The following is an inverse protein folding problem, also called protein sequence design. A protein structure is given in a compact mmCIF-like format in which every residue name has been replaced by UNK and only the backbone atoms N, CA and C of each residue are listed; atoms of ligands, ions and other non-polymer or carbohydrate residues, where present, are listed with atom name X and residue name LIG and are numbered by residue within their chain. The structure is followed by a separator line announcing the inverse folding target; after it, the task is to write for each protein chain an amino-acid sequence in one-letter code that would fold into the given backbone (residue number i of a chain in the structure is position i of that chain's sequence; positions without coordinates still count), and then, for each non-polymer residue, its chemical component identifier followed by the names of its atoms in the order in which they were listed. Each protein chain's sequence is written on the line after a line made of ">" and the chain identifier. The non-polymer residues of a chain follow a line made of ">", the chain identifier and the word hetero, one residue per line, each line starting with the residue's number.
data_IF_409852489968
#
_entry.id   IF_409852489968
#
_cell.length_a   1.000
_cell.length_b   1.000
_cell.length_c   1.000
_cell.angle_alpha   90.00
_cell.angle_beta   90.00
_cell.angle_gamma   90.00
#
_symmetry.space_group_name_H-M   'P 1'
#
loop_
_entity.id
_entity.type
_entity.pdbx_description
1 polymer ?
#
# COMPACT_ATOMS: atom_id res chain seq x y z
N UNK A 1 16.11 -98.74 50.93
CA UNK A 1 16.62 -97.53 50.92
C UNK A 1 15.90 -96.31 49.86
N UNK A 2 15.49 -95.15 50.26
CA UNK A 2 15.36 -94.19 49.81
C UNK A 2 16.47 -92.93 49.51
N UNK A 3 16.18 -92.24 48.24
CA UNK A 3 16.87 -91.04 48.11
C UNK A 3 15.93 -89.83 48.22
N UNK A 4 16.79 -89.32 48.24
CA UNK A 4 15.77 -87.85 48.18
C UNK A 4 16.09 -87.64 46.96
N UNK A 5 15.42 -87.02 46.25
CA UNK A 5 14.97 -86.36 44.99
C UNK A 5 15.90 -84.97 44.79
N UNK A 6 15.60 -84.24 45.79
CA UNK A 6 16.19 -82.95 46.05
C UNK A 6 18.03 -83.03 46.45
N UNK A 7 18.20 -83.51 47.02
CA UNK A 7 19.42 -83.02 47.93
C UNK A 7 20.48 -84.72 47.39
N UNK A 8 19.43 -85.55 46.89
CA UNK A 8 20.22 -86.97 46.65
C UNK A 8 20.70 -87.76 47.26
N UNK A 9 20.78 -87.43 48.95
CA UNK A 9 21.27 -88.55 50.19
C UNK A 9 20.89 -89.63 50.77
N UNK A 10 20.86 -90.26 50.89
CA UNK A 10 20.20 -91.95 51.25
C UNK A 10 19.42 -91.56 52.56
N UNK A 11 18.20 -92.37 52.76
CA UNK A 11 16.99 -91.70 53.47
C UNK A 11 16.85 -93.25 54.32
N UNK A 12 16.70 -93.25 55.52
CA UNK A 12 15.84 -94.71 56.09
C UNK A 12 14.12 -94.89 55.56
N UNK A 13 13.96 -95.51 54.88
CA UNK A 13 12.54 -96.12 54.75
C UNK A 13 11.53 -95.92 55.34
N UNK A 14 11.80 -95.88 56.18
CA UNK A 14 10.05 -94.80 57.54
C UNK A 14 10.05 -93.79 57.34
N UNK A 15 11.03 -92.59 56.79
CA UNK A 15 10.87 -91.53 56.91
C UNK A 15 10.07 -90.97 55.77
N UNK A 16 9.43 -90.20 56.19
CA UNK A 16 8.47 -89.57 55.13
C UNK A 16 8.93 -88.51 54.12
N UNK A 17 9.83 -87.70 54.86
CA UNK A 17 10.28 -86.14 54.69
C UNK A 17 12.29 -86.57 55.02
N UNK A 18 12.97 -85.91 54.32
CA UNK A 18 14.67 -85.53 54.49
C UNK A 18 15.22 -85.60 55.82
N UNK A 19 15.86 -85.65 56.33
CA UNK A 19 16.35 -85.13 57.85
C UNK A 19 17.51 -84.33 57.23
N UNK A 20 17.63 -84.19 56.35
CA UNK A 20 19.02 -83.19 55.89
C UNK A 20 18.66 -81.88 55.43
N UNK A 21 17.28 -81.96 54.80
CA UNK A 21 16.95 -80.94 53.85
C UNK A 21 15.37 -80.67 53.49
N UNK A 22 14.58 -81.05 54.73
CA UNK A 22 12.98 -80.95 54.88
C UNK A 22 12.41 -81.54 53.77
N UNK A 23 13.21 -81.68 52.66
CA UNK A 23 11.89 -82.01 51.64
C UNK A 23 11.28 -83.80 51.45
N UNK A 24 10.01 -83.61 51.08
CA UNK A 24 9.48 -84.65 50.82
C UNK A 24 9.22 -85.71 49.96
N UNK A 25 9.52 -87.16 50.61
CA UNK A 25 10.00 -88.37 50.06
C UNK A 25 9.00 -89.37 49.12
N UNK A 26 8.94 -89.11 47.81
CA UNK A 26 7.90 -90.00 47.11
C UNK A 26 8.30 -91.60 46.80
N UNK A 27 7.37 -92.56 46.95
CA UNK A 27 7.37 -93.66 46.86
C UNK A 27 7.09 -94.22 45.63
N UNK A 28 7.60 -94.70 44.13
CA UNK A 28 7.21 -95.65 43.73
C UNK A 28 7.31 -97.08 43.74
N UNK A 29 6.27 -97.83 43.70
CA UNK A 29 5.99 -99.29 43.29
C UNK A 29 5.84 -99.85 42.00
N UNK A 30 6.47 -100.80 41.66
CA UNK A 30 6.34 -101.19 39.69
C UNK A 30 5.86 -102.42 40.00
N UNK A 31 4.72 -103.04 39.05
CA UNK A 31 4.01 -104.03 38.59
C UNK A 31 4.22 -105.46 38.49
N UNK A 32 3.32 -106.94 39.00
CA UNK A 32 2.97 -107.82 38.25
C UNK A 32 1.94 -108.72 37.45
N UNK A 33 1.80 -108.30 36.49
CA UNK A 33 0.84 -109.40 34.98
C UNK A 33 -0.45 -110.77 35.86
N UNK A 34 -1.33 -110.49 34.48
CA UNK A 34 -1.98 -111.54 34.14
C UNK A 34 -2.64 -111.50 32.64
N UNK A 35 -3.08 -112.72 32.02
CA UNK A 35 -3.20 -113.04 30.59
C UNK A 35 -4.43 -113.21 30.70
N UNK A 36 -5.11 -112.46 29.10
CA UNK A 36 -6.11 -113.38 27.93
C UNK A 36 -5.79 -112.90 26.62
N UNK A 37 -6.23 -113.49 25.45
CA UNK A 37 -5.56 -113.08 24.67
C UNK A 37 -7.06 -113.38 23.56
N UNK A 38 -6.99 -112.43 22.70
CA UNK A 38 -8.06 -112.04 21.79
C UNK A 38 -7.45 -111.25 20.71
N UNK A 39 -7.31 -112.12 19.27
CA UNK A 39 -7.11 -111.58 17.99
C UNK A 39 -7.74 -110.02 17.61
N UNK A 40 -6.99 -108.83 17.50
CA UNK A 40 -8.08 -108.15 16.59
C UNK A 40 -6.77 -106.74 16.07
N UNK A 41 -6.61 -107.01 14.75
CA UNK A 41 -5.80 -105.66 13.75
C UNK A 41 -4.97 -104.96 14.03
N UNK A 42 -4.15 -104.36 13.64
CA UNK A 42 -2.68 -103.52 13.67
C UNK A 42 -3.28 -102.34 13.99
N UNK A 43 -2.44 -101.73 14.68
CA UNK A 43 -2.16 -100.23 14.24
C UNK A 43 -1.03 -99.75 15.53
N UNK A 44 0.12 -99.64 14.87
CA UNK A 44 1.36 -98.97 15.76
C UNK A 44 0.97 -97.39 15.92
N UNK A 45 0.81 -96.65 17.16
CA UNK A 45 0.75 -95.51 17.33
C UNK A 45 1.91 -94.63 16.16
N UNK A 46 1.68 -94.39 15.03
CA UNK A 46 3.08 -93.84 14.43
C UNK A 46 2.75 -92.12 15.19
N UNK A 47 4.28 -91.52 15.34
CA UNK A 47 4.19 -90.46 15.27
C UNK A 47 3.89 -89.37 14.03
N UNK A 48 2.98 -89.23 14.26
CA UNK A 48 2.87 -88.36 12.61
C UNK A 48 3.76 -87.53 12.66
N UNK A 49 4.84 -87.55 11.54
CA UNK A 49 5.77 -86.77 11.20
C UNK A 49 4.58 -85.16 10.57
N UNK A 50 3.34 -84.98 10.09
CA UNK A 50 2.83 -84.32 9.28
C UNK A 50 2.80 -82.69 10.27
N UNK A 51 2.68 -82.88 11.49
CA UNK A 51 2.56 -81.56 12.21
C UNK A 51 3.85 -80.87 12.55
N UNK A 52 5.40 -81.99 12.09
CA UNK A 52 6.65 -81.01 12.93
C UNK A 52 6.27 -80.19 11.19
N UNK A 53 6.55 -80.36 10.20
CA UNK A 53 6.21 -79.82 8.91
C UNK A 53 5.24 -78.50 9.11
N UNK A 54 4.35 -78.25 9.64
CA UNK A 54 3.58 -77.54 10.03
C UNK A 54 4.17 -76.50 11.39
N UNK A 55 4.70 -76.99 12.31
CA UNK A 55 5.72 -76.18 13.07
C UNK A 55 6.72 -75.70 12.73
N UNK A 56 7.60 -76.09 11.81
CA UNK A 56 8.52 -75.72 11.44
C UNK A 56 8.39 -74.33 10.45
N UNK A 57 7.32 -75.10 9.44
CA UNK A 57 6.68 -73.92 8.95
C UNK A 57 5.83 -72.58 9.73
N UNK A 58 5.25 -72.67 10.87
CA UNK A 58 4.85 -72.06 11.80
C UNK A 58 6.30 -71.07 12.54
N UNK A 59 7.06 -71.84 12.81
CA UNK A 59 8.41 -71.26 12.86
C UNK A 59 9.03 -70.15 12.24
N UNK A 60 9.21 -70.68 10.93
CA UNK A 60 9.84 -70.08 9.75
C UNK A 60 8.49 -68.73 9.44
N UNK A 61 7.48 -68.85 9.76
CA UNK A 61 6.74 -67.39 9.25
C UNK A 61 6.69 -66.38 10.67
N UNK A 62 6.67 -67.00 12.03
CA UNK A 62 6.55 -66.45 13.13
C UNK A 62 8.15 -65.72 12.90
N UNK A 63 9.04 -66.06 12.93
CA UNK A 63 10.25 -65.76 12.72
C UNK A 63 10.64 -64.65 11.51
N UNK A 64 10.15 -64.82 10.44
CA UNK A 64 9.84 -63.58 9.50
C UNK A 64 9.05 -62.66 9.50
N UNK A 65 8.18 -62.91 10.56
CA UNK A 65 7.35 -61.82 11.05
C UNK A 65 7.75 -60.97 12.13
N UNK A 66 8.62 -61.83 13.09
CA UNK A 66 9.24 -61.00 13.49
C UNK A 66 10.10 -60.21 13.56
N UNK A 67 10.88 -60.94 12.33
CA UNK A 67 11.84 -59.85 11.89
C UNK A 67 11.67 -58.37 11.27
N UNK A 68 10.19 -58.84 10.34
CA UNK A 68 9.33 -57.79 9.32
C UNK A 68 8.99 -57.04 10.77
N UNK A 69 8.41 -56.93 11.57
CA UNK A 69 8.29 -56.37 13.04
C UNK A 69 9.49 -55.45 13.58
N UNK A 70 10.46 -56.29 13.64
CA UNK A 70 11.42 -55.50 14.18
C UNK A 70 12.24 -54.71 13.40
N UNK A 71 12.27 -54.82 12.10
CA UNK A 71 12.67 -54.14 10.83
C UNK A 71 11.85 -52.90 10.70
N UNK A 72 10.63 -53.13 10.93
CA UNK A 72 9.56 -51.86 10.99
C UNK A 72 9.71 -51.22 12.15
N UNK A 73 9.88 -51.46 13.11
CA UNK A 73 9.93 -50.97 14.50
C UNK A 73 11.79 -50.08 14.80
N UNK A 74 12.63 -50.81 13.71
CA UNK A 74 13.60 -49.91 13.34
C UNK A 74 13.43 -48.33 12.35
N UNK A 75 12.70 -48.81 11.40
CA UNK A 75 12.60 -47.81 10.04
C UNK A 75 11.27 -47.21 10.17
N UNK A 76 10.76 -47.11 11.39
CA UNK A 76 9.64 -46.52 11.81
C UNK A 76 9.61 -45.33 13.22
N UNK A 77 10.80 -46.00 13.99
CA UNK A 77 11.54 -45.05 15.05
C UNK A 77 10.74 -43.93 15.07
N UNK A 78 10.81 -43.18 15.91
CA UNK A 78 10.83 -41.62 16.22
C UNK A 78 12.25 -41.11 15.50
N UNK A 79 13.44 -41.91 15.90
CA UNK A 79 14.62 -41.27 15.30
C UNK A 79 14.91 -41.38 13.89
N UNK A 80 14.29 -42.48 13.64
CA UNK A 80 14.43 -42.20 12.06
C UNK A 80 13.61 -41.15 11.30
N UNK A 81 12.18 -41.11 11.91
CA UNK A 81 11.79 -40.07 11.00
C UNK A 81 12.20 -38.72 11.20
N UNK A 82 12.48 -38.60 12.96
CA UNK A 82 12.96 -36.88 12.57
C UNK A 82 14.25 -36.65 12.29
N UNK A 83 15.20 -37.66 11.92
CA UNK A 83 15.90 -37.36 10.78
C UNK A 83 16.27 -37.18 9.72
N UNK A 84 14.79 -37.62 9.16
CA UNK A 84 14.60 -37.35 7.91
C UNK A 84 13.60 -35.87 7.32
N UNK A 85 13.30 -35.40 8.18
CA UNK A 85 13.09 -34.21 8.48
C UNK A 85 14.00 -33.15 9.23
N UNK A 86 15.04 -33.40 9.45
CA UNK A 86 16.52 -32.71 9.70
C UNK A 86 16.75 -32.82 8.62
N UNK A 87 16.79 -33.53 7.93
CA UNK A 87 17.77 -33.91 6.47
C UNK A 87 17.09 -32.87 5.48
N UNK A 88 15.79 -32.89 5.07
CA UNK A 88 14.89 -32.02 4.32
C UNK A 88 14.82 -30.67 4.62
N UNK A 89 14.86 -30.09 6.16
CA UNK A 89 15.44 -29.00 6.49
C UNK A 89 16.53 -28.46 6.08
N UNK A 90 17.71 -29.24 6.15
CA UNK A 90 18.94 -28.63 5.91
C UNK A 90 19.28 -28.41 4.44
N UNK A 91 18.92 -30.01 3.68
CA UNK A 91 18.57 -29.85 2.07
C UNK A 91 17.55 -28.92 1.39
N UNK A 92 16.59 -28.37 2.16
CA UNK A 92 15.77 -27.57 1.65
C UNK A 92 14.63 -28.21 0.79
N UNK A 93 14.16 -29.46 0.71
CA UNK A 93 13.95 -29.94 0.36
C UNK A 93 12.35 -29.67 1.04
N UNK A 94 11.60 -29.13 -0.21
CA UNK A 94 10.15 -28.65 -0.09
C UNK A 94 9.13 -29.76 0.05
N UNK A 95 9.37 -30.77 -0.98
CA UNK A 95 8.28 -32.03 -1.31
C UNK A 95 8.53 -32.40 -0.08
N UNK A 96 9.74 -33.30 0.73
CA UNK A 96 9.56 -33.68 1.76
C UNK A 96 9.23 -33.29 3.40
N UNK A 97 9.69 -31.92 2.72
CA UNK A 97 9.17 -30.95 3.68
C UNK A 97 6.97 -30.79 4.26
N UNK A 98 6.50 -30.90 2.62
CA UNK A 98 5.37 -30.71 2.91
C UNK A 98 4.53 -32.43 3.11
N UNK A 99 5.28 -33.15 3.09
CA UNK A 99 4.87 -34.45 3.49
C UNK A 99 5.11 -34.77 5.46
N UNK A 100 5.45 -33.89 6.13
CA UNK A 100 5.51 -34.44 7.46
C UNK A 100 4.99 -33.05 8.54
N UNK A 101 5.02 -32.03 7.38
CA UNK A 101 4.46 -30.87 8.68
C UNK A 101 3.47 -30.78 8.25
N UNK A 102 2.12 -29.95 9.36
CA UNK A 102 1.23 -29.51 9.13
C UNK A 102 0.76 -28.68 10.18
N UNK A 103 -0.61 -27.38 9.78
CA UNK A 103 -0.85 -26.76 10.76
C UNK A 103 -1.50 -27.33 11.99
N UNK A 104 -1.50 -26.95 13.44
CA UNK A 104 -2.54 -27.23 14.10
C UNK A 104 -3.59 -26.76 13.95
N UNK A 105 -3.78 -25.38 13.68
CA UNK A 105 -5.28 -24.85 13.13
C UNK A 105 -5.62 -25.77 11.87
N UNK A 106 -6.78 -26.69 12.06
CA UNK A 106 -6.97 -27.17 10.94
C UNK A 106 -7.22 -26.55 9.57
N UNK A 107 -7.88 -24.82 9.63
CA UNK A 107 -8.21 -24.20 8.55
C UNK A 107 -7.40 -24.07 7.54
N UNK A 108 -5.83 -23.80 8.48
CA UNK A 108 -5.02 -23.59 7.47
C UNK A 108 -4.42 -24.74 6.77
N UNK A 109 -4.92 -24.65 5.48
CA UNK A 109 -4.07 -25.30 4.33
C UNK A 109 -2.96 -24.90 4.01
N UNK A 110 -1.80 -25.85 4.28
CA UNK A 110 -0.41 -25.09 4.22
C UNK A 110 0.55 -25.29 2.54
N UNK A 111 0.77 -24.43 1.94
CA UNK A 111 0.77 -24.81 0.35
C UNK A 111 2.28 -24.64 0.48
N UNK A 112 2.79 -24.71 -0.60
CA UNK A 112 4.29 -25.14 -1.23
C UNK A 112 4.60 -23.67 -1.21
N UNK A 113 4.26 -22.40 -1.16
CA UNK A 113 4.70 -21.21 -1.15
C UNK A 113 4.50 -20.89 0.47
N UNK A 114 3.72 -21.75 1.23
CA UNK A 114 3.75 -21.02 2.68
C UNK A 114 5.43 -21.79 3.31
N UNK A 115 5.52 -23.24 2.42
CA UNK A 115 7.06 -23.22 3.09
C UNK A 115 8.14 -22.59 2.24
N UNK A 116 7.82 -22.43 1.18
CA UNK A 116 9.70 -21.97 0.55
C UNK A 116 9.49 -20.33 1.05
N UNK A 117 8.56 -19.88 1.94
CA UNK A 117 8.38 -18.73 2.68
C UNK A 117 9.38 -18.55 3.79
N UNK A 118 8.59 -19.81 4.38
CA UNK A 118 9.78 -20.51 5.98
C UNK A 118 10.69 -20.81 5.37
N UNK A 119 11.09 -21.50 4.19
CA UNK A 119 12.47 -21.81 4.59
C UNK A 119 13.17 -20.43 3.89
N UNK A 120 13.08 -19.23 3.42
CA UNK A 120 13.50 -18.07 3.49
C UNK A 120 13.48 -17.45 4.42
N UNK A 121 12.93 -17.40 5.31
CA UNK A 121 12.70 -16.89 7.13
C UNK A 121 13.50 -17.38 7.62
N UNK A 122 13.68 -18.58 7.18
CA UNK A 122 15.21 -19.58 8.35
C UNK A 122 16.08 -19.42 7.88
N UNK A 123 16.56 -19.12 6.23
CA UNK A 123 17.45 -18.52 5.91
C UNK A 123 18.01 -17.35 6.63
N UNK A 124 17.68 -16.13 6.91
CA UNK A 124 17.35 -15.14 6.61
C UNK A 124 17.40 -14.51 8.73
N UNK A 125 17.21 -15.95 9.34
CA UNK A 125 17.14 -15.60 10.51
C UNK A 125 17.58 -16.73 10.83
N UNK A 126 18.95 -17.01 10.41
CA UNK A 126 20.22 -18.40 11.40
C UNK A 126 19.96 -18.68 12.97
N UNK A 127 19.55 -18.02 13.52
CA UNK A 127 19.69 -17.98 14.97
C UNK A 127 17.89 -18.93 15.74
N UNK A 128 17.08 -18.65 15.02
CA UNK A 128 15.72 -19.08 14.47
C UNK A 128 16.02 -20.56 14.39
N UNK A 129 16.60 -20.63 12.90
CA UNK A 129 16.84 -22.07 12.25
C UNK A 129 17.80 -22.92 12.78
N UNK A 130 18.76 -22.47 14.08
CA UNK A 130 19.43 -23.33 14.73
C UNK A 130 18.91 -23.75 16.00
N UNK A 131 17.84 -23.15 16.22
CA UNK A 131 16.95 -23.78 17.37
C UNK A 131 16.42 -24.39 17.04
N UNK A 132 15.41 -24.69 15.72
CA UNK A 132 14.45 -25.42 15.26
C UNK A 132 15.65 -26.65 15.06
N UNK A 133 16.42 -26.25 14.37
CA UNK A 133 17.71 -27.75 13.96
C UNK A 133 18.07 -28.57 15.72
N UNK A 134 17.75 -27.72 16.80
CA UNK A 134 18.40 -28.39 18.06
C UNK A 134 17.36 -28.89 18.42
N UNK A 135 16.13 -28.52 18.24
CA UNK A 135 14.81 -28.78 18.90
C UNK A 135 14.73 -30.30 18.36
N UNK A 136 14.85 -30.28 16.94
CA UNK A 136 14.46 -31.88 16.30
C UNK A 136 15.86 -32.75 16.46
N UNK A 137 16.95 -32.47 16.93
CA UNK A 137 17.80 -33.15 17.32
C UNK A 137 17.95 -33.49 18.60
N UNK A 138 17.15 -33.22 19.76
CA UNK A 138 17.07 -33.47 21.06
C UNK A 138 15.66 -34.09 20.61
N UNK A 139 14.99 -33.81 19.72
CA UNK A 139 13.20 -34.79 19.80
C UNK A 139 13.85 -36.90 19.19
N UNK A 140 15.18 -36.57 18.23
CA UNK A 140 15.60 -38.29 18.51
C UNK A 140 16.20 -38.72 19.64
N UNK A 141 16.71 -38.13 20.02
CA UNK A 141 17.06 -38.89 21.86
C UNK A 141 16.21 -39.48 22.80
N UNK A 142 16.26 -40.98 23.35
CA UNK A 142 14.83 -40.64 24.43
C UNK A 142 14.80 -39.90 25.41
N UNK A 143 13.78 -39.48 25.58
CA UNK A 143 13.25 -38.52 26.86
C UNK A 143 13.71 -38.90 28.10
N UNK A 144 13.55 -40.62 28.70
CA UNK A 144 14.42 -41.21 29.53
C UNK A 144 15.82 -40.74 30.15
N UNK A 145 16.28 -40.52 29.26
CA UNK A 145 17.84 -40.19 28.75
C UNK A 145 18.21 -38.31 29.73
N UNK A 146 16.87 -37.46 29.09
CA UNK A 146 17.28 -36.08 29.26
C UNK A 146 16.12 -35.68 30.47
N UNK A 147 16.81 -34.79 31.16
CA UNK A 147 16.08 -34.41 32.43
C UNK A 147 15.11 -32.88 31.38
N UNK A 148 15.20 -32.29 30.20
CA UNK A 148 14.88 -31.35 29.88
C UNK A 148 13.77 -31.90 28.68
N UNK A 149 12.79 -31.37 28.80
CA UNK A 149 11.33 -31.91 27.13
C UNK A 149 12.22 -30.99 25.94
N UNK A 150 12.14 -31.32 24.75
CA UNK A 150 12.88 -30.70 23.66
C UNK A 150 11.45 -29.53 23.49
N UNK A 151 11.70 -28.14 23.26
CA UNK A 151 10.54 -27.34 23.04
C UNK A 151 10.89 -26.77 21.65
N UNK A 152 10.15 -26.29 20.91
CA UNK A 152 10.20 -25.04 19.66
C UNK A 152 9.15 -24.39 19.84
N UNK A 153 9.40 -23.02 20.04
CA UNK A 153 8.22 -21.67 19.99
C UNK A 153 6.81 -22.32 19.01
N UNK A 154 6.92 -22.26 18.08
CA UNK A 154 6.61 -22.79 17.08
C UNK A 154 5.70 -24.03 16.20
N UNK A 155 6.60 -25.06 17.22
CA UNK A 155 5.75 -26.16 16.49
C UNK A 155 6.50 -27.22 17.58
N UNK A 156 5.48 -28.60 17.52
CA UNK A 156 6.11 -29.60 18.20
C UNK A 156 5.92 -30.61 17.07
N UNK A 157 6.21 -31.87 17.52
CA UNK A 157 6.98 -33.22 17.19
C UNK A 157 5.66 -33.75 17.91
N UNK A 158 4.42 -34.44 16.98
CA UNK A 158 3.22 -35.04 17.10
C UNK A 158 3.09 -36.38 16.36
N UNK A 159 2.54 -37.29 17.21
CA UNK A 159 2.15 -38.56 16.75
C UNK A 159 0.91 -38.73 15.88
N UNK A 160 1.28 -38.73 14.60
CA UNK A 160 -0.61 -38.92 14.06
C UNK A 160 -0.82 -39.89 12.72
N UNK A 161 -1.30 -40.72 13.10
CA UNK A 161 -1.44 -42.20 12.24
C UNK A 161 -0.36 -43.26 12.93
N UNK A 162 -0.86 -44.33 11.76
CA UNK A 162 0.31 -45.82 11.70
C UNK A 162 0.65 -45.71 10.41
N UNK A 163 2.02 -45.85 10.46
CA UNK A 163 2.34 -46.89 9.48
C UNK A 163 2.78 -48.37 9.36
N UNK A 164 2.30 -48.82 8.06
CA UNK A 164 1.98 -50.83 8.20
C UNK A 164 0.96 -51.13 9.51
N UNK A 165 0.19 -50.07 9.64
CA UNK A 165 -1.16 -50.40 10.70
C UNK A 165 -0.56 -50.44 12.24
N UNK A 166 0.91 -50.57 12.42
CA UNK A 166 0.82 -50.71 13.56
C UNK A 166 2.31 -49.77 14.35
N UNK A 167 3.25 -49.15 13.10
CA UNK A 167 4.43 -48.02 13.82
C UNK A 167 3.37 -46.44 13.91
N UNK A 168 4.07 -45.87 14.69
CA UNK A 168 3.93 -44.82 14.60
C UNK A 168 4.10 -44.01 14.17
N UNK A 169 3.76 -43.31 13.28
CA UNK A 169 3.78 -41.85 12.44
C UNK A 169 4.14 -40.67 12.71
N UNK A 170 4.93 -39.76 12.65
CA UNK A 170 5.48 -38.63 13.48
C UNK A 170 5.24 -37.51 12.23
N UNK A 171 4.75 -36.23 12.90
CA UNK A 171 4.35 -35.18 11.75
C UNK A 171 4.95 -34.22 12.89
N UNK A 172 5.30 -32.87 12.11
CA UNK A 172 5.60 -31.33 12.41
C UNK A 172 4.18 -30.64 12.63
N UNK A 173 4.10 -30.53 13.56
CA UNK A 173 2.77 -29.62 14.06
C UNK A 173 3.20 -28.33 14.51
N UNK A 174 3.27 -27.54 13.13
CA UNK A 174 3.47 -25.63 13.16
C UNK A 174 2.48 -25.25 13.73
N UNK A 175 2.70 -24.17 14.43
CA UNK A 175 1.77 -22.97 15.38
C UNK A 175 1.22 -22.30 13.93
N UNK A 176 0.04 -22.17 13.99
CA UNK A 176 -0.61 -21.18 13.16
C UNK A 176 -1.03 -19.84 13.86
N UNK A 177 -0.93 -18.73 13.33
CA UNK A 177 -0.83 -17.06 13.96
C UNK A 177 -1.49 -16.39 13.09
N UNK A 178 -2.13 -15.44 13.73
CA UNK A 178 -3.42 -14.52 13.30
C UNK A 178 -2.50 -13.16 13.73
N UNK A 179 -2.97 -12.44 12.44
CA UNK A 179 -2.74 -10.81 12.59
C UNK A 179 -4.00 -10.07 12.96
N UNK A 180 -4.21 -9.12 13.87
CA UNK A 180 -5.20 -8.32 14.46
C UNK A 180 -4.44 -7.23 13.90
N UNK A 181 -5.16 -6.09 12.77
CA UNK A 181 -4.83 -5.78 11.99
C UNK A 181 -5.98 -4.15 11.90
N UNK A 182 -5.80 -3.36 12.40
CA UNK A 182 -5.98 -1.66 12.98
C UNK A 182 -5.72 -0.87 11.48
N UNK A 183 -6.69 -0.22 11.25
CA UNK A 183 -6.11 1.05 10.57
C UNK A 183 -6.64 3.06 10.63
N UNK A 184 -6.35 3.68 11.01
CA UNK A 184 -6.73 4.85 11.43
C UNK A 184 -7.91 5.26 9.89
N UNK A 185 -7.62 4.84 8.89
CA UNK A 185 -8.31 5.25 7.63
C UNK A 185 -9.80 4.92 7.76
N UNK A 186 -10.34 5.72 6.99
CA UNK A 186 -12.52 5.46 7.08
C UNK A 186 -12.65 4.35 6.37
N UNK A 187 -12.03 3.78 4.84
CA UNK A 187 -12.09 2.71 4.37
C UNK A 187 -10.34 2.55 3.42
N UNK A 188 -9.98 1.35 4.24
CA UNK A 188 -8.68 0.73 3.68
C UNK A 188 -8.74 -0.65 2.99
N UNK A 189 -8.05 -0.60 1.93
CA UNK A 189 -7.83 -2.14 1.20
C UNK A 189 -6.73 -2.63 1.79
N UNK A 190 -6.41 -3.88 2.58
CA UNK A 190 -5.75 -4.57 3.61
C UNK A 190 -5.17 -5.41 2.94
N UNK A 191 -3.80 -5.61 2.47
CA UNK A 191 -2.85 -6.37 1.61
C UNK A 191 -2.33 -7.20 2.43
N UNK A 192 -2.09 -8.48 2.25
CA UNK A 192 -1.12 -9.03 2.85
C UNK A 192 -0.05 -10.14 1.80
N UNK A 193 1.15 -9.79 1.64
CA UNK A 193 2.16 -10.07 0.38
C UNK A 193 1.64 -9.70 -0.84
N UNK A 194 1.18 -8.80 -0.70
CA UNK A 194 0.44 -7.64 -2.18
C UNK A 194 -1.08 -8.83 -2.76
N UNK A 195 -1.49 -10.13 -1.45
CA UNK A 195 -2.66 -10.49 -1.84
C UNK A 195 -3.85 -9.65 -1.04
N UNK A 196 -4.82 -9.08 -1.94
CA UNK A 196 -5.66 -8.60 -1.10
C UNK A 196 -6.56 -9.10 -0.64
N UNK A 197 -6.90 -9.10 1.16
CA UNK A 197 -7.77 -9.61 2.54
C UNK A 197 -9.15 -9.53 2.64
N UNK A 198 -8.72 -8.02 3.00
CA UNK A 198 -10.13 -7.38 3.33
C UNK A 198 -10.15 -6.11 2.84
N UNK A 199 -11.65 -4.91 3.16
CA UNK A 199 -11.46 -3.86 3.63
C UNK A 199 -11.90 -3.78 4.84
N UNK A 200 -11.00 -2.78 5.55
CA UNK A 200 -11.60 -2.06 6.83
C UNK A 200 -11.75 -1.33 6.82
N UNK A 201 -12.98 -0.15 7.51
CA UNK A 201 -13.18 1.30 8.06
C UNK A 201 -13.04 1.40 9.43
N UNK A 202 -12.73 2.52 9.58
CA UNK A 202 -12.17 2.89 11.09
C UNK A 202 -13.43 2.85 12.08
N UNK A 203 -14.39 2.63 11.78
CA UNK A 203 -15.44 2.46 12.83
C UNK A 203 -15.07 0.88 13.45
N UNK A 204 -14.33 -0.25 12.81
CA UNK A 204 -14.47 -1.21 13.42
C UNK A 204 -12.90 -1.37 14.34
N UNK A 205 -12.70 -1.29 15.19
CA UNK A 205 -11.79 -1.25 16.24
C UNK A 205 -10.61 -2.06 16.02
N UNK A 206 -10.50 -3.38 15.04
CA UNK A 206 -9.83 -4.20 14.15
C UNK A 206 -10.41 -5.32 13.14
N UNK A 207 -9.95 -6.12 12.92
CA UNK A 207 -9.97 -7.41 12.00
C UNK A 207 -9.14 -8.34 12.39
N UNK A 208 -9.30 -9.30 12.54
CA UNK A 208 -8.40 -10.42 12.52
C UNK A 208 -8.38 -11.37 11.31
N UNK A 209 -7.07 -11.32 10.51
CA UNK A 209 -6.28 -12.05 9.54
C UNK A 209 -5.56 -13.24 9.33
N UNK A 210 -5.86 -14.35 9.07
CA UNK A 210 -4.82 -15.66 9.38
C UNK A 210 -6.23 -16.75 9.13
N UNK A 211 -5.82 -17.76 9.28
CA UNK A 211 -4.53 -18.14 9.77
C UNK A 211 -3.21 -18.25 8.60
N UNK A 212 -2.31 -17.86 9.35
CA UNK A 212 -0.94 -17.54 8.79
C UNK A 212 -0.06 -18.63 9.36
N UNK A 213 0.97 -19.36 8.32
CA UNK A 213 2.43 -20.28 9.19
C UNK A 213 3.11 -19.22 9.32
N UNK A 214 4.18 -19.47 10.22
CA UNK A 214 5.06 -18.96 10.76
C UNK A 214 6.25 -18.42 9.98
N UNK A 215 6.88 -17.16 9.62
CA UNK A 215 7.28 -16.42 8.70
C UNK A 215 7.44 -14.52 9.05
N UNK A 216 7.95 -13.94 7.80
CA UNK A 216 7.84 -12.62 7.75
C UNK A 216 6.45 -12.36 6.67
N UNK A 217 5.90 -10.83 7.30
CA UNK A 217 4.69 -10.37 6.31
C UNK A 217 4.74 -9.43 5.83
N UNK A 218 4.76 -8.88 4.78
CA UNK A 218 4.22 -7.25 4.30
C UNK A 218 2.94 -7.29 4.53
N UNK A 219 2.29 -6.37 5.74
CA UNK A 219 0.91 -6.08 5.35
C UNK A 219 1.11 -4.42 5.10
N UNK A 220 0.20 -4.59 3.99
CA UNK A 220 0.39 -2.93 3.31
C UNK A 220 -1.58 -2.47 3.50
N UNK A 221 -2.03 -1.16 3.95
CA UNK A 221 -2.84 -0.36 3.83
C UNK A 221 -3.06 0.33 2.52
N UNK A 222 -4.18 0.46 2.41
CA UNK A 222 -4.10 1.54 0.99
C UNK A 222 -5.40 1.86 0.98
N UNK A 223 -5.66 3.67 1.02
CA UNK A 223 -7.04 4.33 1.18
C UNK A 223 -7.21 5.27 -0.37
N UNK A 224 -8.11 5.20 -1.16
CA UNK A 224 -8.46 6.53 -1.67
C UNK A 224 -9.30 7.46 -1.19
N UNK A 225 -8.58 8.68 -1.01
CA UNK A 225 -8.99 9.57 -1.25
C UNK A 225 -9.18 10.69 -2.49
N UNK A 226 -10.07 11.52 -2.11
CA UNK A 226 -10.44 12.56 -3.54
C UNK A 226 -9.61 13.32 -3.89
N UNK A 227 -8.13 13.42 -3.52
CA UNK A 227 -7.25 14.26 -4.03
C UNK A 227 -5.90 13.02 -4.62
N UNK A 228 -6.04 12.24 -3.47
CA UNK A 228 -4.71 11.20 -3.63
C UNK A 228 -4.85 9.91 -3.15
N UNK A 229 -4.34 8.92 -3.36
CA UNK A 229 -3.78 7.57 -2.82
C UNK A 229 -3.14 7.50 -1.79
N UNK A 230 -3.68 6.84 -1.01
CA UNK A 230 -2.93 7.28 0.56
C UNK A 230 -2.31 5.63 0.87
N UNK A 231 -0.64 5.66 1.37
CA UNK A 231 -0.25 4.06 1.68
C UNK A 231 0.24 3.84 2.74
N UNK A 232 0.70 2.70 3.36
CA UNK A 232 1.47 2.48 4.41
C UNK A 232 1.54 0.94 4.11
N UNK A 233 2.84 0.71 4.71
CA UNK A 233 3.11 -0.93 4.52
C UNK A 233 4.18 -1.21 6.16
N UNK A 234 3.77 -2.13 6.59
CA UNK A 234 4.88 -3.11 7.74
C UNK A 234 4.82 -4.10 7.20
N UNK A 235 6.33 -4.75 7.89
CA UNK A 235 6.36 -6.32 8.29
C UNK A 235 6.67 -6.39 9.06
N UNK A 236 5.75 -7.74 9.61
CA UNK A 236 5.51 -8.28 10.56
C UNK A 236 5.70 -9.72 10.70
N UNK A 237 6.99 -10.03 11.22
CA UNK A 237 7.14 -11.36 12.12
C UNK A 237 6.06 -11.88 13.13
N UNK A 238 5.46 -13.24 12.33
CA UNK A 238 4.67 -14.18 13.09
C UNK A 238 5.39 -15.05 13.75
N UNK A 239 6.81 -15.44 13.38
CA UNK A 239 7.54 -16.69 14.09
C UNK A 239 7.94 -16.01 15.36
N UNK A 240 8.33 -17.38 16.05
CA UNK A 240 8.84 -16.76 17.99
C UNK A 240 8.28 -15.99 18.49
N UNK A 241 6.67 -15.45 18.31
CA UNK A 241 5.99 -15.04 18.74
C UNK A 241 5.12 -15.53 20.39
N UNK A 242 5.50 -15.09 21.18
CA UNK A 242 4.73 -15.43 22.41
C UNK A 242 3.40 -15.58 22.14
N UNK A 243 2.44 -14.50 21.60
CA UNK A 243 1.30 -14.79 21.48
C UNK A 243 0.82 -15.28 19.86
N UNK A 244 -0.28 -16.12 19.55
CA UNK A 244 -0.64 -16.71 18.27
C UNK A 244 -1.52 -15.15 17.50
N UNK A 245 -1.93 -14.05 18.46
CA UNK A 245 -2.19 -13.18 17.79
C UNK A 245 -1.44 -11.86 18.32
N UNK A 246 -0.88 -11.53 16.93
CA UNK A 246 -0.24 -10.35 16.81
C UNK A 246 -1.15 -9.00 16.60
N UNK A 247 -0.55 -7.89 17.23
CA UNK A 247 -1.17 -6.44 16.90
C UNK A 247 -0.67 -6.04 15.63
N UNK A 248 -1.43 -5.75 14.67
CA UNK A 248 -0.74 -4.57 13.47
C UNK A 248 -1.14 -3.16 13.33
N UNK A 249 -0.92 -2.29 13.70
CA UNK A 249 -1.42 -0.88 13.45
C UNK A 249 -1.21 -0.05 12.24
N UNK A 250 -2.04 -0.06 11.18
CA UNK A 250 -1.76 0.58 9.92
C UNK A 250 -1.87 1.97 10.01
N UNK A 251 -1.30 2.99 10.22
CA UNK A 251 -1.89 4.14 10.16
C UNK A 251 -1.06 5.14 9.09
N UNK A 252 -2.35 5.56 8.13
CA UNK A 252 -1.98 6.19 6.74
C UNK A 252 -2.54 7.65 7.45
N UNK A 253 -1.47 8.48 6.70
CA UNK A 253 -0.80 9.67 7.14
C UNK A 253 -0.66 10.31 6.00
N UNK A 254 -1.50 11.87 5.49
CA UNK A 254 -1.61 12.38 4.37
C UNK A 254 -1.38 13.64 4.42
N UNK A 255 -0.27 14.32 3.56
CA UNK A 255 0.23 15.94 3.68
C UNK A 255 -0.94 16.30 3.10
N UNK A 256 -1.24 17.28 4.28
CA UNK A 256 -2.37 19.01 4.39
C UNK A 256 -1.39 19.56 3.81
N UNK A 257 -1.95 20.75 3.11
CA UNK A 257 -1.12 22.18 2.68
C UNK A 257 -2.26 23.20 3.03
N UNK A 258 -1.54 24.19 3.84
CA UNK A 258 -2.30 25.83 3.96
C UNK A 258 -2.21 26.16 2.50
N UNK A 259 -3.29 26.75 2.06
CA UNK A 259 -3.56 27.46 0.70
C UNK A 259 -4.28 29.19 1.19
N UNK A 260 -3.43 29.89 1.20
CA UNK A 260 -3.50 31.44 1.59
C UNK A 260 -4.03 32.70 0.78
N UNK A 261 -3.96 33.55 0.94
CA UNK A 261 -4.47 34.81 -0.02
C UNK A 261 -4.43 36.15 0.61
N UNK A 262 -4.55 37.18 -0.36
CA UNK A 262 -4.52 38.47 0.35
C UNK A 262 -6.03 39.14 0.14
N UNK A 263 -6.41 37.95 -0.08
CA UNK A 263 -8.53 38.62 -0.02
C UNK A 263 -8.97 37.24 0.61
N UNK A 264 -9.80 37.62 1.97
CA UNK A 264 -10.47 37.05 3.02
C UNK A 264 -11.16 35.80 2.81
N UNK A 265 -12.36 36.19 1.68
CA UNK A 265 -13.34 35.26 1.05
C UNK A 265 -12.68 35.80 -0.18
N UNK A 266 -12.56 34.07 -0.19
CA UNK A 266 -12.45 33.24 -2.04
C UNK A 266 -12.78 31.85 -2.21
N UNK A 267 -13.24 31.43 -3.00
CA UNK A 267 -13.53 30.19 -3.50
C UNK A 267 -12.55 29.09 -3.59
N UNK A 268 -12.09 28.07 -3.04
CA UNK A 268 -10.87 27.31 -3.47
C UNK A 268 -11.68 26.16 -4.51
N UNK A 269 -10.80 26.08 -5.55
CA UNK A 269 -10.54 25.49 -7.08
C UNK A 269 -9.58 24.68 -6.95
N UNK A 270 -9.86 23.08 -6.64
CA UNK A 270 -8.43 22.28 -7.11
C UNK A 270 -8.58 21.48 -8.20
N UNK A 271 -7.79 21.50 -9.16
CA UNK A 271 -8.15 20.53 -10.65
C UNK A 271 -9.56 20.89 -11.33
N UNK A 272 -9.54 22.37 -10.92
CA UNK A 272 -10.71 22.81 -12.19
C UNK A 272 -12.73 22.26 -11.24
N UNK A 273 -12.41 21.97 -10.16
CA UNK A 273 -13.67 21.49 -9.43
C UNK A 273 -13.09 22.59 -7.84
N UNK A 274 -14.58 23.30 -7.94
CA UNK A 274 -14.81 23.55 -6.38
C UNK A 274 -14.82 22.97 -5.06
N UNK A 275 -13.91 23.35 -4.42
CA UNK A 275 -13.77 22.02 -3.12
C UNK A 275 -14.57 23.23 -1.83
N UNK A 276 -14.19 24.66 -1.31
CA UNK A 276 -14.24 25.02 -0.25
C UNK A 276 -13.97 26.50 -0.60
N UNK A 277 -14.38 27.29 0.67
CA UNK A 277 -13.88 28.50 0.43
C UNK A 277 -13.20 29.23 1.28
N UNK A 278 -12.09 30.10 1.39
CA UNK A 278 -10.91 30.22 2.23
C UNK A 278 -12.14 30.82 3.49
N UNK A 279 -11.04 30.85 5.16
CA UNK A 279 -11.73 30.93 6.39
C UNK A 279 -10.85 31.96 6.69
N UNK A 280 -10.74 33.48 6.72
CA UNK A 280 -10.11 34.24 7.17
C UNK A 280 -8.92 34.21 6.42
N UNK A 281 -8.92 34.22 5.22
CA UNK A 281 -7.80 34.08 4.15
C UNK A 281 -7.21 33.03 3.81
N UNK A 282 -7.67 31.79 4.91
CA UNK A 282 -6.76 30.49 4.94
C UNK A 282 -7.62 29.03 4.65
N UNK A 283 -6.83 28.43 3.83
CA UNK A 283 -7.84 27.10 4.08
C UNK A 283 -6.55 25.79 3.67
N UNK A 284 -7.37 24.87 4.65
CA UNK A 284 -6.47 23.41 4.91
C UNK A 284 -6.67 22.83 3.96
N UNK A 285 -5.81 22.26 2.73
CA UNK A 285 -5.91 21.59 1.90
C UNK A 285 -5.30 20.38 2.68
N UNK A 286 -6.15 19.23 1.58
CA UNK A 286 -5.48 18.16 2.37
C UNK A 286 -6.73 16.58 2.71
N UNK A 287 -6.31 15.13 2.31
CA UNK A 287 -5.42 14.43 1.80
C UNK A 287 -4.59 14.78 0.99
N UNK A 288 -3.24 15.16 0.29
CA UNK A 288 -3.10 15.77 -1.23
C UNK A 288 -1.47 14.74 -1.44
N UNK A 289 -1.63 14.82 -2.75
CA UNK A 289 0.05 14.22 -3.27
C UNK A 289 0.75 15.47 -3.62
N UNK A 290 2.11 15.63 -3.60
CA UNK A 290 3.34 16.28 -3.47
C UNK A 290 3.77 16.17 -4.77
N UNK A 291 3.60 14.81 -5.85
CA UNK A 291 3.85 14.97 -7.31
C UNK A 291 3.75 16.23 -8.36
N UNK A 292 3.24 17.36 -8.16
CA UNK A 292 2.71 18.47 -8.96
C UNK A 292 1.62 17.99 -9.79
N UNK A 293 0.95 16.87 -9.23
CA UNK A 293 -1.03 16.39 -9.98
C UNK A 293 -1.49 17.55 -9.74
N UNK A 294 -1.63 17.77 -8.43
CA UNK A 294 -2.65 18.92 -7.44
C UNK A 294 -2.84 20.41 -7.77
N UNK A 295 -3.79 20.79 -8.79
CA UNK A 295 -3.52 22.26 -9.21
C UNK A 295 -4.52 22.89 -8.33
N UNK A 296 -3.79 24.19 -7.79
CA UNK A 296 -5.09 24.98 -7.02
C UNK A 296 -5.04 26.44 -7.65
N UNK A 297 -6.23 26.86 -7.71
CA UNK A 297 -6.47 28.19 -7.72
C UNK A 297 -8.00 28.95 -7.09
N UNK A 298 -7.84 30.27 -6.84
CA UNK A 298 -8.80 30.78 -6.25
C UNK A 298 -9.32 31.82 -7.05
N UNK A 299 -11.22 31.39 -7.12
CA UNK A 299 -12.02 32.40 -7.38
C UNK A 299 -12.81 33.44 -6.66
N UNK A 300 -12.93 34.37 -6.80
CA UNK A 300 -13.74 35.50 -6.23
C UNK A 300 -14.94 36.37 -7.03
N UNK A 301 -15.77 36.17 -6.84
CA UNK A 301 -17.10 37.07 -7.09
C UNK A 301 -16.84 38.56 -6.98
N UNK A 302 -17.01 39.43 -7.53
CA UNK A 302 -16.90 40.46 -7.95
C UNK A 302 -18.03 41.31 -8.80
N UNK A 303 -18.31 42.28 -8.79
CA UNK A 303 -18.90 43.80 -9.55
C UNK A 303 -18.74 43.49 -11.25
N UNK A 304 -17.69 42.96 -11.65
CA UNK A 304 -16.75 43.23 -12.49
C UNK A 304 -17.01 41.69 -13.21
N UNK A 305 -17.50 40.42 -12.66
CA UNK A 305 -17.55 38.97 -12.63
C UNK A 305 -16.47 38.66 -11.62
N UNK A 306 -16.12 37.02 -12.06
CA UNK A 306 -15.15 36.41 -11.43
C UNK A 306 -13.89 36.35 -11.89
N UNK A 307 -13.08 36.84 -10.63
CA UNK A 307 -11.62 36.86 -10.72
C UNK A 307 -11.09 35.40 -10.38
N UNK A 308 -10.07 35.52 -10.87
CA UNK A 308 -9.02 34.21 -10.21
C UNK A 308 -7.68 34.64 -9.88
N UNK A 309 -7.10 34.02 -9.03
CA UNK A 309 -5.86 34.19 -8.87
C UNK A 309 -4.74 33.56 -9.79
N UNK A 310 -3.21 33.42 -9.96
CA UNK A 310 -2.84 32.70 -10.65
C UNK A 310 -2.75 31.22 -9.62
N UNK A 311 -2.65 30.21 -10.68
CA UNK A 311 -2.89 28.93 -10.04
C UNK A 311 -1.55 28.20 -9.69
N UNK A 312 -1.62 27.53 -8.90
CA UNK A 312 -0.30 26.65 -8.65
C UNK A 312 -0.21 25.55 -8.07
N UNK A 313 0.58 24.43 -8.66
CA UNK A 313 0.83 22.91 -8.37
C UNK A 313 1.67 22.73 -7.32
N UNK A 314 1.00 21.92 -6.34
CA UNK A 314 1.14 21.52 -4.85
C UNK A 314 2.75 20.11 -5.31
N UNK A 315 3.37 20.84 -4.78
CA UNK A 315 4.55 19.98 -4.65
C UNK A 315 5.23 20.13 -2.86
N UNK A 316 6.32 19.83 -2.69
CA UNK A 316 6.44 19.73 -1.53
C UNK A 316 6.16 21.02 -0.21
N UNK A 317 6.01 22.02 -0.42
CA UNK A 317 5.49 23.24 0.07
C UNK A 317 4.71 23.02 1.21
N UNK A 318 5.03 23.31 2.39
CA UNK A 318 3.49 23.28 3.64
C UNK A 318 2.40 24.25 3.25
N UNK A 319 2.93 25.70 2.67
CA UNK A 319 1.80 26.81 2.39
C UNK A 319 2.01 27.31 0.98
N UNK A 320 1.37 27.41 0.40
CA UNK A 320 1.02 28.32 -0.57
C UNK A 320 0.01 29.63 -0.88
N UNK A 321 0.54 30.63 -1.23
CA UNK A 321 0.40 32.11 -0.90
C UNK A 321 -0.31 32.54 -2.80
N UNK A 322 -1.76 32.92 -2.93
CA UNK A 322 -2.11 33.17 -4.36
C UNK A 322 -3.07 34.56 -3.99
N UNK A 323 -2.10 35.01 -4.87
CA UNK A 323 -2.38 36.54 -4.86
C UNK A 323 -3.27 36.83 -6.09
N UNK A 324 -4.73 37.79 -5.69
CA UNK A 324 -5.34 38.10 -7.02
C UNK A 324 -5.14 39.27 -7.42
N UNK A 325 -5.07 39.60 -8.65
CA UNK A 325 -4.70 40.51 -9.91
C UNK A 325 -4.93 42.35 -9.03
N UNK A 326 -4.01 42.79 -8.65
CA UNK A 326 -4.36 44.24 -8.06
C UNK A 326 -4.97 45.12 -8.97
N UNK A 327 -5.95 45.83 -8.42
CA UNK A 327 -6.67 47.22 -8.93
C UNK A 327 -5.54 48.03 -9.79
N UNK A 328 -5.40 48.22 -10.94
CA UNK A 328 -4.90 49.25 -10.87
C UNK A 328 -5.07 50.52 -10.70
N UNK A 329 -4.33 51.62 -10.32
CA UNK A 329 -5.15 52.95 -9.91
C UNK A 329 -5.82 53.79 -10.62
N UNK A 330 -7.11 54.36 -10.58
CA UNK A 330 -7.78 55.13 -11.63
C UNK A 330 -7.25 55.92 -12.03
N UNK A 331 -6.27 56.51 -11.03
CA UNK A 331 -5.58 58.04 -12.25
C UNK A 331 -4.44 57.57 -12.73
N UNK A 332 -3.60 56.43 -12.46
CA UNK A 332 -2.74 55.80 -13.21
C UNK A 332 -3.12 55.74 -14.29
N UNK A 333 -3.95 54.51 -14.64
CA UNK A 333 -4.72 54.22 -16.08
C UNK A 333 -4.94 55.83 -16.83
N UNK A 334 -6.12 56.45 -16.37
CA UNK A 334 -6.22 57.88 -16.60
C UNK A 334 -5.03 58.50 -16.93
N UNK A 335 -4.45 58.79 -16.70
CA UNK A 335 -2.94 59.40 -17.03
C UNK A 335 -2.02 58.81 -18.17
N UNK A 336 -2.27 57.22 -17.90
CA UNK A 336 -1.36 56.70 -19.01
C UNK A 336 -2.56 57.22 -20.68
N UNK A 337 -4.05 56.85 -20.48
CA UNK A 337 -4.72 57.53 -21.94
C UNK A 337 -4.63 59.08 -22.02
N UNK A 338 -4.21 59.51 -21.29
CA UNK A 338 -4.15 61.34 -21.46
C UNK A 338 -2.53 61.16 -22.02
N UNK A 339 -1.25 60.56 -21.50
CA UNK A 339 -0.64 60.45 -22.31
C UNK A 339 0.16 60.01 -23.82
N UNK A 340 -0.92 59.10 -24.05
CA UNK A 340 -1.24 58.40 -25.23
C UNK A 340 -1.78 59.03 -26.32
N UNK A 341 -2.86 59.87 -25.75
CA UNK A 341 -3.62 61.11 -26.49
C UNK A 341 -2.46 62.28 -27.07
N UNK A 342 -2.05 62.52 -26.15
CA UNK A 342 -0.92 63.54 -26.41
C UNK A 342 0.30 62.91 -27.43
N UNK A 343 0.91 61.68 -27.32
CA UNK A 343 1.60 60.98 -28.18
C UNK A 343 1.34 60.95 -29.41
N UNK A 344 -0.12 60.44 -29.56
CA UNK A 344 -0.78 60.10 -30.72
C UNK A 344 -0.81 61.48 -31.74
N UNK A 345 -1.20 62.09 -31.01
CA UNK A 345 -1.29 63.87 -31.87
C UNK A 345 0.08 64.03 -32.49
N UNK A 346 1.28 63.99 -31.69
CA UNK A 346 2.75 63.99 -32.02
C UNK A 346 2.76 62.95 -33.72
N UNK A 347 2.39 62.01 -33.23
CA UNK A 347 2.40 60.96 -34.12
C UNK A 347 2.12 60.89 -35.15
N UNK A 348 0.72 61.52 -35.32
CA UNK A 348 0.06 62.13 -36.20
C UNK A 348 0.80 63.17 -37.03
N UNK A 349 1.16 64.66 -36.34
CA UNK A 349 2.00 65.58 -36.66
C UNK A 349 3.54 65.02 -37.68
N UNK A 350 4.10 64.81 -37.10
CA UNK A 350 5.37 63.31 -37.50
C UNK A 350 5.46 62.65 -38.62
N UNK A 351 3.55 62.17 -38.69
CA UNK A 351 3.40 60.52 -39.84
C UNK A 351 4.49 59.79 -39.24
N UNK A 352 4.41 59.24 -38.14
CA UNK A 352 5.62 58.41 -37.16
C UNK A 352 4.81 57.55 -36.28
N UNK A 353 4.46 56.58 -36.90
CA UNK A 353 3.25 55.47 -35.89
C UNK A 353 4.54 54.73 -35.06
N UNK A 354 5.69 54.65 -35.01
CA UNK A 354 6.44 54.33 -33.88
C UNK A 354 6.64 54.68 -33.02
N UNK A 355 6.52 55.36 -32.68
CA UNK A 355 6.49 56.94 -31.43
C UNK A 355 5.38 56.07 -30.20
N UNK A 356 4.22 55.64 -31.03
CA UNK A 356 3.50 54.95 -29.87
C UNK A 356 3.07 53.57 -29.97
N UNK A 357 3.87 52.68 -31.04
CA UNK A 357 4.15 51.50 -31.22
C UNK A 357 4.08 50.58 -29.85
N UNK A 358 4.73 51.02 -29.37
CA UNK A 358 5.24 50.33 -28.01
C UNK A 358 3.63 50.39 -26.64
N UNK A 359 3.14 51.49 -26.85
CA UNK A 359 1.83 51.76 -26.40
C UNK A 359 0.34 51.26 -26.39
N UNK A 360 0.75 50.46 -27.58
CA UNK A 360 -0.42 49.44 -28.10
C UNK A 360 -0.44 47.69 -27.52
N UNK A 361 -1.72 47.73 -27.53
CA UNK A 361 -2.04 46.07 -27.49
C UNK A 361 -2.18 45.55 -28.78
N UNK A 362 -0.84 44.51 -29.07
CA UNK A 362 -1.28 44.28 -30.60
C UNK A 362 -2.02 43.46 -30.98
N UNK A 363 -3.12 42.99 -29.57
CA UNK A 363 -4.57 42.26 -30.35
C UNK A 363 -5.15 43.16 -30.54
N UNK A 364 -5.61 44.29 -30.04
CA UNK A 364 -6.08 45.20 -29.75
C UNK A 364 -6.61 45.76 -31.01
N UNK A 365 -7.65 46.18 -31.74
CA UNK A 365 -8.14 47.10 -33.00
C UNK A 365 -7.37 48.34 -33.19
N UNK A 366 -7.16 49.03 -32.39
CA UNK A 366 -6.84 50.46 -32.56
C UNK A 366 -5.49 50.01 -32.78
N UNK A 367 -4.27 49.31 -32.98
CA UNK A 367 -3.23 49.25 -33.54
C UNK A 367 -3.11 49.18 -35.11
N UNK A 368 -3.78 48.49 -35.41
CA UNK A 368 -3.66 48.39 -37.24
C UNK A 368 -4.89 49.72 -37.67
N UNK A 369 -5.70 50.40 -36.87
CA UNK A 369 -6.73 51.42 -37.26
C UNK A 369 -6.40 52.84 -37.12
N UNK A 370 -5.09 53.16 -35.85
CA UNK A 370 -4.37 54.48 -35.99
C UNK A 370 -3.52 54.44 -36.40
N UNK A 371 -2.28 53.18 -36.75
CA UNK A 371 -1.58 53.25 -37.84
C UNK A 371 -1.91 53.47 -39.38
N UNK A 372 -3.02 53.12 -40.06
CA UNK A 372 -3.58 53.54 -41.19
C UNK A 372 -4.19 54.64 -41.11
N UNK A 373 -4.75 55.10 -40.00
CA UNK A 373 -5.60 56.44 -39.97
C UNK A 373 -4.50 57.63 -39.73
N UNK A 374 -2.93 57.39 -39.34
CA UNK A 374 -1.76 58.36 -39.25
C UNK A 374 -1.81 58.40 -41.03
N UNK A 375 -1.65 57.36 -41.52
CA UNK A 375 -1.15 57.56 -43.14
C UNK A 375 -2.03 58.49 -43.87
N UNK A 376 -3.75 57.86 -43.37
CA UNK A 376 -4.91 58.45 -44.45
C UNK A 376 -4.76 59.96 -44.23
N UNK A 377 -4.46 60.66 -42.44
CA UNK A 377 -4.40 61.91 -42.10
C UNK A 377 -2.93 62.37 -43.28
N UNK A 378 -1.58 62.16 -43.17
CA UNK A 378 -0.62 62.52 -44.00
C UNK A 378 -0.91 62.80 -45.28
N UNK A 379 -1.35 62.21 -45.93
CA UNK A 379 -2.09 61.70 -47.25
C UNK A 379 -2.52 62.98 -47.75
N UNK A 380 -3.57 63.18 -46.70
CA UNK A 380 -4.64 64.13 -46.80
C UNK A 380 -4.44 65.92 -46.61
N UNK A 381 -3.52 65.74 -45.74
CA UNK A 381 -2.19 66.83 -45.52
C UNK A 381 -2.82 67.52 -44.20
N UNK A 382 -3.67 66.60 -43.62
CA UNK A 382 -4.51 67.13 -42.17
C UNK A 382 -3.27 66.60 -40.99
N UNK A 383 -3.60 68.00 -39.69
CA UNK A 383 -2.60 67.83 -38.59
C UNK A 383 -4.23 68.18 -38.08
N UNK A 384 -3.48 68.02 -36.17
CA UNK A 384 -4.04 67.63 -35.30
C UNK A 384 -3.60 69.07 -34.46
N UNK A 385 -4.17 70.17 -33.60
CA UNK A 385 -3.70 70.20 -32.95
C UNK A 385 -4.88 70.12 -31.29
N UNK A 386 -4.08 69.56 -30.60
CA UNK A 386 -5.04 69.12 -28.91
C UNK A 386 -5.44 70.30 -28.34
N UNK A 387 -5.86 70.99 -27.90
CA UNK A 387 -6.41 72.16 -27.12
C UNK A 387 -6.30 71.77 -25.50
N UNK A 388 -7.56 70.80 -25.77
CA UNK A 388 -7.83 70.59 -24.07
C UNK A 388 -8.35 68.83 -23.88
N UNK A 389 -7.37 68.11 -23.10
CA UNK A 389 -8.00 66.99 -23.07
C UNK A 389 -8.15 66.85 -21.21
N UNK A 390 -8.95 66.08 -20.52
CA UNK A 390 -9.84 66.00 -19.47
C UNK A 390 -10.49 64.58 -19.31
N UNK A 391 -9.67 63.94 -18.59
CA UNK A 391 -10.27 62.21 -17.98
C UNK A 391 -11.41 63.12 -17.33
N UNK A 392 -12.76 62.25 -17.41
CA UNK A 392 -13.96 62.69 -16.60
C UNK A 392 -14.43 60.87 -16.00
N UNK A 393 -13.62 60.42 -16.66
CA UNK A 393 -14.34 58.84 -15.79
C UNK A 393 -13.38 57.65 -16.28
N UNK A 394 -12.88 57.14 -15.28
CA UNK A 394 -12.36 56.06 -15.24
C UNK A 394 -13.29 55.07 -14.42
N UNK A 395 -13.43 53.72 -15.90
CA UNK A 395 -14.26 52.52 -14.98
C UNK A 395 -13.83 51.36 -15.38
N UNK A 396 -13.05 50.60 -14.08
CA UNK A 396 -12.62 48.93 -14.36
C UNK A 396 -13.88 48.18 -15.29
N UNK A 397 -13.37 47.53 -15.97
CA UNK A 397 -14.80 47.02 -17.05
C UNK A 397 -14.71 45.39 -16.42
N UNK A 398 -13.28 44.78 -16.33
CA UNK A 398 -12.84 43.59 -15.96
C UNK A 398 -11.52 43.56 -15.03
N UNK A 399 -11.09 42.23 -14.77
CA UNK A 399 -9.69 42.07 -14.06
C UNK A 399 -9.20 42.80 -14.45
N UNK A 400 -8.68 42.86 -16.23
CA UNK A 400 -7.28 43.51 -16.81
C UNK A 400 -8.32 44.83 -17.92
N UNK A 401 -9.41 44.99 -17.80
CA UNK A 401 -9.81 46.13 -18.81
C UNK A 401 -10.08 47.34 -18.24
N UNK A 402 -9.61 48.38 -18.54
CA UNK A 402 -10.72 49.77 -18.41
C UNK A 402 -11.00 50.18 -19.14
N UNK A 403 -12.16 51.14 -18.94
CA UNK A 403 -12.94 51.81 -19.96
C UNK A 403 -12.76 53.46 -19.57
N UNK A 404 -12.00 54.20 -20.01
CA UNK A 404 -11.59 55.81 -20.03
C UNK A 404 -12.41 56.87 -20.75
N UNK A 405 -13.34 57.60 -19.60
CA UNK A 405 -14.31 58.55 -20.43
C UNK A 405 -13.61 59.93 -20.65
N UNK A 406 -12.93 60.69 -21.75
CA UNK A 406 -12.29 61.23 -21.85
C UNK A 406 -13.49 62.89 -22.56
N UNK A 407 -12.63 63.94 -22.28
CA UNK A 407 -13.43 65.41 -22.80
C UNK A 407 -12.43 65.78 -23.85
N UNK A 408 -12.18 65.90 -25.01
CA UNK A 408 -11.20 66.44 -25.89
C UNK A 408 -11.47 67.59 -26.91
N UNK A 409 -10.77 68.51 -27.11
CA UNK A 409 -10.45 69.98 -27.82
C UNK A 409 -9.35 69.71 -28.75
N UNK A 410 -9.82 70.06 -30.13
CA UNK A 410 -8.78 69.74 -30.85
C UNK A 410 -9.03 71.16 -32.22
N UNK A 411 -7.88 71.78 -32.72
CA UNK A 411 -8.22 72.22 -33.92
C UNK A 411 -7.47 71.61 -35.37
N UNK A 412 -8.37 70.92 -36.28
CA UNK A 412 -7.95 70.43 -36.92
C UNK A 412 -7.70 71.04 -38.07
N UNK A 413 -6.68 71.10 -39.03
CA UNK A 413 -6.29 71.93 -40.21
C UNK A 413 -5.93 70.63 -41.14
N UNK A 414 -6.98 71.08 -42.39
CA UNK A 414 -7.15 70.17 -43.41
C UNK A 414 -6.11 70.71 -44.44
N UNK A 415 -5.64 69.76 -45.83
CA UNK A 415 -4.85 70.21 -46.76
C UNK A 415 -5.36 71.64 -47.63
N UNK A 416 -6.62 72.16 -47.29
CA UNK A 416 -7.12 73.20 -48.65
C UNK A 416 -6.99 74.33 -47.50
N UNK A 417 -6.20 74.72 -46.04
CA UNK A 417 -5.97 75.41 -45.18
C UNK A 417 -7.21 75.63 -44.11
N UNK A 418 -8.30 75.00 -44.46
CA UNK A 418 -9.43 75.44 -43.26
C UNK A 418 -9.25 74.93 -42.09
N UNK A 419 -9.44 75.35 -41.04
CA UNK A 419 -9.36 74.85 -39.85
C UNK A 419 -10.78 74.98 -39.33
N UNK A 420 -10.98 73.41 -38.54
CA UNK A 420 -12.54 72.97 -37.99
C UNK A 420 -12.31 72.96 -36.48
N UNK A 421 -12.90 73.93 -35.43
CA UNK A 421 -12.18 73.53 -33.82
C UNK A 421 -13.53 71.85 -34.07
N UNK A 422 -13.19 70.82 -33.12
CA UNK A 422 -13.48 69.80 -33.10
C UNK A 422 -14.24 69.46 -31.41
N UNK A 423 -14.97 69.33 -30.73
CA UNK A 423 -15.12 68.65 -29.46
C UNK A 423 -15.20 67.58 -29.66
N UNK A 424 -14.65 66.11 -28.40
CA UNK A 424 -15.73 65.04 -28.08
C UNK A 424 -15.37 64.74 -27.01
N UNK A 425 -16.63 63.73 -26.98
CA UNK A 425 -16.80 63.03 -25.80
C UNK A 425 -16.41 61.43 -26.26
N UNK A 426 -14.86 61.32 -25.70
CA UNK A 426 -14.45 59.30 -26.00
C UNK A 426 -14.04 58.31 -25.08
N UNK A 427 -14.77 56.88 -25.72
CA UNK A 427 -14.50 56.29 -24.43
C UNK A 427 -13.03 55.01 -25.13
N UNK A 428 -12.24 54.99 -23.91
CA UNK A 428 -10.99 54.18 -24.42
C UNK A 428 -10.48 53.30 -23.69
N UNK A 429 -11.10 51.86 -24.95
CA UNK A 429 -10.44 50.98 -23.45
C UNK A 429 -8.60 50.68 -23.67
N UNK A 430 -8.91 50.47 -22.36
CA UNK A 430 -7.23 49.63 -21.84
C UNK A 430 -6.85 48.68 -21.10
N UNK A 431 -6.12 48.03 -22.11
CA UNK A 431 -5.87 46.11 -21.11
C UNK A 431 -4.53 46.78 -20.19
N UNK A 432 -4.77 45.90 -18.92
CA UNK A 432 -3.63 46.16 -17.86
C UNK A 432 -3.43 44.72 -17.84
N UNK A 433 -2.05 44.22 -17.94
CA UNK A 433 -1.49 42.68 -17.82
C UNK A 433 0.27 43.10 -17.86
N UNK A 434 0.44 43.04 -16.52
CA UNK A 434 1.55 43.67 -16.09
C UNK A 434 2.14 44.82 -16.61
N UNK A 435 1.68 45.20 -17.72
CA UNK A 435 2.25 46.67 -18.29
C UNK A 435 0.48 47.30 -18.86
N UNK A 436 0.45 48.64 -19.23
CA UNK A 436 -1.06 49.43 -19.42
C UNK A 436 -0.55 49.68 -20.94
N UNK A 437 -1.47 49.15 -21.68
CA UNK A 437 -1.54 49.17 -23.23
C UNK A 437 -3.26 49.37 -23.71
N UNK A 438 -2.80 50.40 -24.46
CA UNK A 438 -4.01 50.98 -25.55
C UNK A 438 -4.98 49.64 -26.28
N UNK A 439 -5.87 49.65 -25.91
CA UNK A 439 -6.52 48.39 -26.75
C UNK A 439 -7.38 48.82 -27.96
N UNK A 440 -8.11 49.94 -27.75
CA UNK A 440 -9.40 50.69 -28.51
C UNK A 440 -9.70 51.59 -28.27
N UNK A 441 -10.11 52.43 -29.61
CA UNK A 441 -11.53 53.18 -29.27
C UNK A 441 -12.59 52.42 -29.66
N UNK A 442 -13.56 52.56 -27.81
CA UNK A 442 -14.52 52.06 -27.61
C UNK A 442 -15.97 52.84 -28.27
N UNK A 443 -15.81 54.38 -28.28
CA UNK A 443 -17.05 55.30 -28.72
C UNK A 443 -15.88 56.55 -28.65
N UNK A 444 -16.81 57.03 -29.76
CA UNK A 444 -16.57 58.52 -30.41
C UNK A 444 -17.40 59.56 -30.57
N UNK A 445 -17.80 60.25 -29.82
CA UNK A 445 -18.98 61.19 -29.93
C UNK A 445 -18.15 62.36 -29.94
N UNK A 446 -18.40 63.24 -31.24
CA UNK A 446 -18.54 64.74 -31.48
C UNK A 446 -19.55 65.71 -31.05
N UNK A 447 -19.11 66.29 -29.91
CA UNK A 447 -20.24 67.58 -29.40
C UNK A 447 -20.38 68.57 -30.14
N UNK A 448 -19.19 69.09 -30.79
CA UNK A 448 -18.81 70.26 -31.84
C UNK A 448 -18.39 70.29 -32.75
N UNK A 449 -18.62 70.71 -33.73
CA UNK A 449 -17.81 71.33 -35.45
C UNK A 449 -17.98 72.40 -35.70
N UNK A 450 -16.92 73.24 -35.66
CA UNK A 450 -17.15 74.85 -36.14
C UNK A 450 -15.83 75.31 -37.08
N UNK A 451 -16.51 75.88 -37.80
CA UNK A 451 -15.19 76.85 -38.83
C UNK A 451 -14.53 77.52 -37.92
N UNK A 452 -13.07 77.89 -38.01
CA UNK A 452 -12.42 78.74 -37.18
C UNK A 452 -12.37 79.81 -38.10
N UNK A 453 -13.33 81.38 -38.06
CA UNK A 453 -12.99 82.22 -38.73
C UNK A 453 -11.98 82.92 -38.57
N UNK A 454 -10.94 83.26 -39.58
CA UNK A 454 -9.99 84.65 -39.38
C UNK A 454 -8.35 83.74 -38.68
N UNK A 455 -7.89 85.38 -39.39
CA UNK A 455 -7.29 85.29 -40.99
C UNK A 455 -6.20 84.27 -41.57
N UNK A 456 -6.29 83.79 -42.65
CA UNK A 456 -5.05 83.05 -43.26
C UNK A 456 -4.06 83.39 -43.33
N UNK A 457 -2.91 83.56 -42.95
CA UNK A 457 -1.21 84.13 -42.79
C UNK A 457 -0.22 83.12 -43.09
#
# INVERSE_FOLDING_TARGET
>A
MKFCGTCKKNVADHLNFCPECGSKVEVIVDNTAASYTELQSETKPVKSKKNLFLIIGFAIIAALLFGAYKFGAYKFSKEKQVNVMIEAFQKKDINAIDEFVKANDSSLKIKTEDIKAYMRYLKENPSYNKQLLSYLQKETVDQKLTKDKPSFKDGEIVEEGKEWFLYPKYKFSMKSYYMSVSTTAKNAEIYVNDKKETELSSDKTSKELGPYFPGTYVVKATAKTELTELETEKEVDLADEQSEKVKVDLSLEGKYVSISSDESDATVFVNGKKRGKLNYGSYKLGPVSTDETVEVHLEKTTDFGVMKSESVKIGDQSTYYLKFPKETSSSAVGEFVRNHIYDNVRAISLNDFSLIENNYDKSGKSYKEDRDYIQYLHKKGITEDLLTMEVRNVERQSATKYKVTTYEEYHIRYGDGSVKFKSFNNEHIVTVNGKMLYHSLGANNTLKSEDVSGPTR
#
